data_IF_581006926423
#
_entry.id   IF_581006926423
#
_cell.length_a   1.000
_cell.length_b   1.000
_cell.length_c   1.000
_cell.angle_alpha   90.00
_cell.angle_beta   90.00
_cell.angle_gamma   90.00
#
_symmetry.space_group_name_H-M   'P 1'
#
loop_
_entity.id
_entity.type
_entity.pdbx_description
1 polymer ?
#
# COMPACT_ATOMS: atom_id res chain seq x y z
N UNK A 1 3.06 -22.08 -13.89
CA UNK A 1 1.64 -21.80 -13.13
C UNK A 1 1.25 -21.39 -12.64
N UNK A 2 2.02 -20.88 -11.60
CA UNK A 2 2.01 -20.11 -10.16
C UNK A 2 1.88 -18.26 -10.65
N UNK A 3 2.46 -18.02 -12.18
CA UNK A 3 2.25 -16.80 -12.23
C UNK A 3 0.94 -16.38 -13.31
N UNK A 4 0.26 -17.54 -13.95
CA UNK A 4 -0.87 -17.52 -13.94
C UNK A 4 -2.34 -17.52 -13.22
N UNK A 5 -2.37 -17.64 -11.80
CA UNK A 5 -2.93 -17.58 -10.98
C UNK A 5 -2.67 -16.10 -10.25
N UNK A 6 -1.49 -15.41 -10.12
CA UNK A 6 -1.07 -14.59 -9.47
C UNK A 6 -1.84 -13.39 -10.01
N UNK A 7 -1.67 -13.54 -11.64
CA UNK A 7 -2.42 -12.44 -13.07
C UNK A 7 -4.40 -12.98 -12.56
N UNK A 8 -4.41 -13.98 -12.53
CA UNK A 8 -6.12 -13.76 -12.47
C UNK A 8 -6.47 -13.11 -11.29
N UNK A 9 -5.83 -13.19 -10.11
CA UNK A 9 -6.26 -12.65 -8.75
C UNK A 9 -6.38 -11.09 -8.60
N UNK A 10 -5.23 -10.70 -9.46
CA UNK A 10 -5.24 -9.65 -9.48
C UNK A 10 -6.65 -8.40 -10.41
N UNK A 11 -6.14 -9.51 -11.70
CA UNK A 11 -7.36 -8.78 -12.42
C UNK A 11 -8.76 -8.64 -11.65
N UNK A 12 -9.48 -10.10 -10.74
CA UNK A 12 -10.18 -9.83 -10.63
C UNK A 12 -11.43 -8.94 -9.53
N UNK A 13 -10.11 -8.45 -8.89
CA UNK A 13 -10.29 -6.99 -8.19
C UNK A 13 -10.87 -5.93 -8.87
N UNK A 14 -10.45 -5.64 -10.19
CA UNK A 14 -10.76 -4.68 -10.96
C UNK A 14 -12.04 -5.11 -11.56
N UNK A 15 -12.92 -6.27 -11.52
CA UNK A 15 -13.94 -6.20 -12.23
C UNK A 15 -14.96 -5.71 -11.82
N UNK A 16 -14.94 -5.06 -10.84
CA UNK A 16 -16.37 -4.63 -10.33
C UNK A 16 -15.87 -3.12 -9.82
N UNK A 17 -17.06 -1.95 -9.76
CA UNK A 17 -16.78 -0.43 -9.01
C UNK A 17 -16.29 -0.74 -7.96
N UNK A 18 -15.10 -0.21 -7.60
CA UNK A 18 -14.78 -0.22 -5.75
C UNK A 18 -15.45 0.65 -4.95
N UNK A 19 -15.61 0.52 -3.99
CA UNK A 19 -16.53 1.64 -2.96
C UNK A 19 -15.42 2.61 -2.26
N UNK A 20 -14.24 2.22 -2.72
CA UNK A 20 -12.93 2.96 -2.31
C UNK A 20 -11.80 2.94 -2.63
N UNK A 21 -11.13 4.05 -3.67
CA UNK A 21 -10.01 3.80 -4.46
C UNK A 21 -9.37 4.82 -3.32
N UNK A 22 -8.01 4.70 -2.75
CA UNK A 22 -7.24 5.30 -2.31
C UNK A 22 -6.18 5.24 -3.31
N UNK A 23 -5.53 6.55 -3.75
CA UNK A 23 -4.31 7.29 -4.56
C UNK A 23 -3.42 7.85 -3.54
N UNK A 24 -2.22 6.95 -3.38
CA UNK A 24 -1.40 7.75 -2.35
C UNK A 24 -0.10 7.84 -3.15
N UNK A 25 0.76 8.40 -2.38
CA UNK A 25 1.98 9.29 -2.46
C UNK A 25 2.83 8.27 -1.55
N UNK A 26 3.92 7.70 -2.00
CA UNK A 26 4.79 6.87 -0.66
C UNK A 26 5.94 7.85 -0.26
N UNK A 27 6.36 8.30 0.07
CA UNK A 27 7.98 9.10 0.29
C UNK A 27 7.31 10.31 1.33
N UNK A 28 7.16 9.77 2.57
CA UNK A 28 7.11 11.28 3.50
C UNK A 28 4.88 11.32 3.52
N UNK A 29 4.36 10.37 2.38
CA UNK A 29 2.85 10.58 2.20
C UNK A 29 2.45 9.27 3.45
N UNK A 30 2.51 7.62 2.53
CA UNK A 30 2.29 6.64 3.23
C UNK A 30 3.06 6.00 4.15
N UNK A 31 4.88 6.50 3.49
CA UNK A 31 5.79 5.69 4.51
C UNK A 31 6.15 6.93 4.92
N UNK A 32 6.93 6.94 6.18
CA UNK A 32 7.64 7.73 7.06
C UNK A 32 9.04 7.38 7.33
N UNK A 33 9.73 8.23 6.79
CA UNK A 33 11.36 7.94 6.71
C UNK A 33 12.04 7.74 8.06
N UNK A 34 11.28 8.92 8.82
CA UNK A 34 12.07 9.18 10.26
C UNK A 34 11.30 7.86 11.77
N UNK A 35 10.47 7.61 10.83
CA UNK A 35 9.67 6.14 12.08
C UNK A 35 10.26 5.15 12.08
N UNK A 36 11.21 4.52 12.62
CA UNK A 36 11.72 3.56 12.63
C UNK A 36 10.75 1.98 12.82
N UNK A 37 9.58 2.14 13.93
CA UNK A 37 8.58 1.42 14.12
C UNK A 37 7.58 1.47 13.15
N UNK A 38 7.69 2.31 11.79
CA UNK A 38 6.47 1.91 10.58
C UNK A 38 5.35 2.16 11.56
N UNK A 39 4.84 2.82 12.57
CA UNK A 39 3.86 2.45 13.33
C UNK A 39 2.45 3.06 12.56
N UNK A 40 2.68 4.01 11.93
CA UNK A 40 1.41 4.86 11.28
C UNK A 40 1.10 3.93 10.01
N UNK A 41 2.21 3.75 9.26
CA UNK A 41 1.72 2.56 8.08
C UNK A 41 1.50 1.27 8.71
N UNK A 42 1.49 0.50 9.49
CA UNK A 42 1.13 -0.77 10.14
C UNK A 42 -0.17 -0.40 10.47
N UNK A 43 -0.44 0.56 11.14
CA UNK A 43 -1.64 1.31 11.31
C UNK A 43 -2.99 1.04 9.83
N UNK A 44 -1.91 1.73 9.24
CA UNK A 44 -2.95 1.95 7.92
C UNK A 44 -3.15 0.03 7.09
N UNK A 45 -1.99 -0.39 7.25
CA UNK A 45 -1.86 -1.82 6.89
C UNK A 45 -3.16 -2.78 7.70
N UNK A 46 -2.69 -2.82 8.75
CA UNK A 46 -4.22 -3.56 9.73
C UNK A 46 -5.68 -2.55 9.16
N UNK A 47 -5.73 -1.20 9.61
CA UNK A 47 -7.18 -1.19 9.13
C UNK A 47 -7.76 -1.60 7.34
N UNK A 48 -6.81 -1.45 6.56
CA UNK A 48 -6.82 -1.68 5.13
C UNK A 48 -7.37 -3.05 4.75
N UNK A 49 -6.47 -4.05 5.29
CA UNK A 49 -6.86 -5.59 5.13
C UNK A 49 -7.53 -5.83 5.92
N UNK A 50 -8.23 -5.52 6.70
CA UNK A 50 -9.56 -5.66 7.69
C UNK A 50 -10.62 -5.61 6.92
N UNK A 51 -10.68 -3.91 7.04
CA UNK A 51 -12.08 -3.27 6.65
C UNK A 51 -12.31 -3.14 4.88
N UNK A 52 -11.32 -2.82 3.97
CA UNK A 52 -11.32 -2.15 2.80
C UNK A 52 -10.91 -2.95 1.62
N UNK A 53 -9.53 -4.13 1.47
CA UNK A 53 -9.42 -4.90 1.02
C UNK A 53 -10.42 -5.85 -0.11
N UNK A 54 -11.44 -5.90 0.91
CA UNK A 54 -12.62 -6.92 0.20
C UNK A 54 -13.18 -6.40 -1.05
N UNK A 55 -13.69 -5.04 -0.91
CA UNK A 55 -14.24 -4.32 -1.99
C UNK A 55 -13.60 -2.63 -2.45
N UNK A 56 -12.15 -2.46 -2.00
CA UNK A 56 -11.76 -1.41 -2.46
C UNK A 56 -10.21 -1.37 -2.92
N UNK A 57 -9.92 -0.40 -3.69
CA UNK A 57 -8.62 -0.38 -4.44
C UNK A 57 -7.22 0.45 -3.72
N UNK A 58 -6.07 0.27 -3.72
CA UNK A 58 -5.22 0.68 -3.14
C UNK A 58 -4.14 1.03 -4.51
N UNK A 59 -3.82 2.20 -4.73
CA UNK A 59 -3.11 2.62 -6.02
C UNK A 59 -2.21 3.49 -5.01
N UNK A 60 -0.84 3.09 -5.26
CA UNK A 60 0.57 3.84 -5.10
C UNK A 60 1.06 4.94 -5.94
N UNK A 61 0.99 6.25 -6.00
CA UNK A 61 1.65 6.84 -7.02
C UNK A 61 2.64 7.91 -6.22
N UNK A 62 3.78 7.48 -6.78
CA UNK A 62 4.78 7.64 -6.44
C UNK A 62 5.76 8.28 -7.77
N UNK A 63 6.80 8.75 -7.14
CA UNK A 63 7.94 9.37 -7.94
C UNK A 63 9.10 8.54 -8.37
N UNK A 64 9.22 7.89 -7.17
CA UNK A 64 10.42 6.65 -7.69
C UNK A 64 9.78 5.56 -9.01
N UNK A 65 11.16 5.19 -9.44
CA UNK A 65 11.40 4.55 -10.49
C UNK A 65 10.84 2.96 -10.29
N UNK A 66 10.49 1.70 -11.12
CA UNK A 66 10.22 0.82 -10.52
C UNK A 66 11.21 0.01 -9.56
N UNK A 67 12.51 0.07 -10.37
CA UNK A 67 13.48 -0.23 -8.88
C UNK A 67 13.49 0.38 -7.88
N UNK A 68 13.45 1.86 -7.84
CA UNK A 68 13.33 2.08 -6.35
C UNK A 68 12.28 1.90 -5.75
N UNK A 69 10.96 1.60 -6.39
CA UNK A 69 9.71 1.37 -5.78
C UNK A 69 9.71 -0.56 -5.26
N UNK A 70 10.36 -1.09 -6.09
CA UNK A 70 10.39 -2.23 -5.70
C UNK A 70 11.50 -2.45 -4.51
N UNK A 71 12.86 -1.67 -3.97
CA UNK A 71 13.64 -1.58 -3.03
C UNK A 71 12.98 -1.39 -1.96
N UNK A 72 12.33 -0.12 -2.04
CA UNK A 72 11.19 0.53 -0.75
C UNK A 72 10.54 -0.72 -0.04
N UNK A 73 9.64 -1.28 -1.42
CA UNK A 73 9.00 -2.48 -0.06
C UNK A 73 9.96 -3.39 0.31
N UNK A 74 11.03 -3.98 -0.18
CA UNK A 74 11.78 -4.92 0.39
C UNK A 74 12.37 -4.09 2.01
N UNK A 75 12.42 -2.40 2.30
CA UNK A 75 12.76 -1.74 3.26
C UNK A 75 12.13 -1.47 4.30
N UNK A 76 10.24 -1.72 3.60
CA UNK A 76 9.80 -1.07 4.92
C UNK A 76 8.59 -2.14 4.52
N UNK A 77 7.62 -2.49 5.38
CA UNK A 77 6.44 -3.26 5.32
C UNK A 77 5.23 -2.52 4.85
N UNK A 78 5.67 -2.47 3.62
CA UNK A 78 4.31 -2.13 2.45
C UNK A 78 3.48 -3.39 2.20
N UNK A 79 1.88 -3.02 2.26
CA UNK A 79 1.07 -3.89 1.52
C UNK A 79 1.68 -3.96 -0.31
N UNK A 80 1.23 -5.26 -0.46
CA UNK A 80 0.83 -5.04 -1.96
C UNK A 80 -0.45 -4.01 -2.32
N UNK A 81 -0.03 -3.30 -3.59
CA UNK A 81 -1.02 -2.24 -3.90
C UNK A 81 -1.90 -3.49 -5.63
N UNK A 82 -3.03 -2.52 -5.45
CA UNK A 82 -3.68 -3.47 -6.98
C UNK A 82 -3.07 -2.57 -7.57
N UNK A 83 -2.47 -1.28 -7.84
CA UNK A 83 -1.96 -0.33 -9.38
C UNK A 83 -1.11 0.39 -8.32
N UNK A 84 -0.32 0.37 -9.05
CA UNK A 84 1.46 1.56 -9.05
C UNK A 84 1.42 2.70 -10.15
N UNK A 85 1.28 3.70 -10.09
CA UNK A 85 1.67 4.88 -10.74
C UNK A 85 3.03 5.26 -10.56
N UNK A 86 3.93 5.17 -11.01
CA UNK A 86 5.41 5.57 -10.48
C UNK A 86 5.92 6.32 -11.53
N UNK A 87 7.34 7.01 -11.08
CA UNK A 87 8.12 7.75 -12.35
C UNK A 87 7.22 8.95 -12.72
N UNK A 88 6.62 9.49 -12.00
CA UNK A 88 5.81 10.88 -11.93
C UNK A 88 4.70 10.73 -12.47
N UNK A 89 4.22 9.44 -12.27
CA UNK A 89 3.01 9.24 -13.55
C UNK A 89 3.47 9.23 -15.19
N UNK A 90 4.47 8.18 -15.57
CA UNK A 90 5.07 8.36 -16.47
C UNK A 90 4.71 6.39 -16.75
N UNK A 91 4.81 5.68 -15.56
CA UNK A 91 4.37 4.18 -15.71
C UNK A 91 3.27 3.75 -14.81
N UNK A 92 2.15 3.32 -15.39
CA UNK A 92 1.14 2.46 -14.64
C UNK A 92 1.53 0.78 -14.89
N UNK A 93 1.60 0.13 -13.84
CA UNK A 93 1.32 -1.27 -13.88
C UNK A 93 0.38 -1.86 -12.87
N UNK A 94 -0.02 -3.21 -12.90
CA UNK A 94 -1.04 -3.88 -12.19
C UNK A 94 -0.90 -4.61 -11.63
N UNK A 95 -1.34 -4.73 -10.20
CA UNK A 95 -1.26 -6.11 -9.04
C UNK A 95 0.47 -6.46 -9.34
N UNK A 96 0.94 -7.71 -8.07
CA UNK A 96 1.96 -7.55 -7.84
C UNK A 96 3.31 -8.44 -8.82
N UNK A 97 2.49 -7.95 -10.22
CA UNK A 97 3.56 -8.86 -11.17
C UNK A 97 4.04 -7.35 -12.05
N UNK A 98 3.21 -6.03 -11.46
CA UNK A 98 3.38 -4.78 -12.12
C UNK A 98 3.66 -5.27 -13.79
N UNK A 99 2.51 -5.93 -13.95
CA UNK A 99 2.00 -5.40 -15.70
C UNK A 99 1.74 -4.61 -15.91
N UNK A 100 2.44 -3.97 -16.89
CA UNK A 100 2.37 -2.19 -17.46
C UNK A 100 0.95 -1.91 -18.04
N UNK A 101 0.26 -1.02 -18.45
CA UNK A 101 -0.50 -0.48 -19.14
C UNK A 101 0.09 -0.22 -20.28
N UNK A 102 -0.29 -0.87 -21.15
CA UNK A 102 0.04 -0.77 -22.74
C UNK A 102 -0.67 0.51 -23.44
N UNK A 103 -2.39 1.43 -22.85
CA UNK A 103 -2.80 1.91 -23.57
C UNK A 103 -1.93 3.09 -22.76
N UNK A 104 -1.66 3.52 -21.73
CA UNK A 104 -1.12 4.50 -21.09
C UNK A 104 0.28 4.60 -21.79
N UNK A 105 1.36 3.75 -22.43
CA UNK A 105 2.61 3.46 -23.22
C UNK A 105 1.71 4.28 -24.27
N UNK A 106 1.03 4.16 -25.20
CA UNK A 106 0.87 4.61 -26.37
C UNK A 106 0.28 5.74 -26.20
N UNK A 107 -0.59 6.27 -24.88
CA UNK A 107 -0.78 7.56 -24.42
C UNK A 107 0.88 8.46 -24.86
N UNK A 108 1.50 8.24 -23.59
CA UNK A 108 2.65 9.28 -23.80
C UNK A 108 3.65 8.88 -25.20
N UNK A 109 3.72 8.30 -25.94
CA UNK A 109 4.26 8.46 -26.87
C UNK A 109 3.94 9.30 -28.02
N UNK A 110 2.70 9.98 -27.67
CA UNK A 110 2.43 10.93 -28.77
C UNK A 110 3.00 12.41 -28.48
N UNK A 111 3.93 12.65 -29.32
CA UNK A 111 5.01 13.89 -29.34
C UNK A 111 5.90 13.56 -28.26
N UNK A 112 6.30 12.57 -28.01
CA UNK A 112 7.60 12.30 -27.47
C UNK A 112 8.29 11.75 -28.25
N UNK A 113 9.88 11.81 -27.79
CA UNK A 113 11.37 11.28 -28.19
C UNK A 113 12.39 11.34 -27.11
N UNK A 114 12.37 11.08 -26.33
CA UNK A 114 13.60 10.29 -25.58
C UNK A 114 14.69 10.75 -26.22
N UNK A 115 15.02 10.30 -27.34
CA UNK A 115 16.64 11.02 -27.69
C UNK A 115 16.78 11.99 -27.99
N UNK A 116 15.39 13.20 -28.83
CA UNK A 116 15.63 14.45 -28.88
C UNK A 116 15.92 15.27 -27.68
N UNK A 117 14.92 14.92 -26.48
CA UNK A 117 15.29 15.30 -25.09
C UNK A 117 16.48 15.41 -24.82
N UNK A 118 17.21 13.68 -24.65
CA UNK A 118 18.62 13.36 -24.11
C UNK A 118 19.62 14.52 -25.22
N UNK A 119 19.59 15.00 -26.16
CA UNK A 119 20.18 16.07 -27.08
C UNK A 119 20.26 17.14 -26.73
N UNK A 120 18.79 17.91 -26.63
CA UNK A 120 18.38 19.08 -26.20
C UNK A 120 18.89 19.57 -25.02
N UNK A 121 19.17 18.68 -24.37
CA UNK A 121 19.40 18.46 -22.58
C UNK A 121 21.00 18.85 -22.71
N UNK A 122 21.54 17.66 -23.04
CA UNK A 122 23.25 18.00 -23.18
C UNK A 122 23.99 18.85 -23.47
N UNK A 123 23.11 20.00 -24.20
CA UNK A 123 23.43 21.84 -24.33
C UNK A 123 23.43 22.48 -22.89
N UNK A 124 22.96 21.78 -22.18
CA UNK A 124 22.58 22.65 -20.58
C UNK A 124 23.74 22.25 -20.27
N UNK A 125 24.72 22.95 -19.59
CA UNK A 125 25.65 23.17 -18.45
C UNK A 125 25.68 22.77 -17.23
N UNK A 126 24.19 23.13 -17.01
CA UNK A 126 23.52 23.37 -15.57
C UNK A 126 22.89 21.92 -15.18
N UNK A 127 22.37 21.19 -16.05
CA UNK A 127 21.59 20.31 -15.73
C UNK A 127 22.89 18.81 -15.82
N UNK A 128 22.68 18.10 -14.50
CA UNK A 128 23.67 17.32 -13.99
C UNK A 128 22.90 15.90 -14.07
N UNK A 129 22.74 14.64 -15.22
CA UNK A 129 22.17 13.62 -15.03
C UNK A 129 21.96 12.65 -13.72
N UNK A 130 20.93 12.36 -13.45
CA UNK A 130 20.09 11.32 -12.08
C UNK A 130 20.74 9.89 -12.35
N UNK A 131 20.66 9.33 -11.84
CA UNK A 131 21.17 7.85 -11.77
C UNK A 131 20.37 6.93 -12.66
N UNK A 132 20.90 5.85 -13.37
CA UNK A 132 20.47 5.23 -14.69
C UNK A 132 19.10 5.18 -14.28
N UNK A 133 18.86 4.66 -12.75
CA UNK A 133 17.32 3.78 -12.74
C UNK A 133 16.38 4.81 -12.29
N UNK A 134 16.95 6.43 -12.58
CA UNK A 134 15.61 7.54 -12.93
C UNK A 134 15.29 7.90 -13.81
N UNK A 135 16.40 6.81 -15.34
CA UNK A 135 16.08 7.31 -16.56
C UNK A 135 15.48 6.23 -17.08
N UNK A 136 14.08 6.09 -17.96
CA UNK A 136 12.91 6.00 -18.41
C UNK A 136 12.41 6.46 -19.38
N UNK A 137 11.96 5.22 -19.85
CA UNK A 137 11.33 5.64 -21.68
C UNK A 137 10.66 7.07 -22.30
N UNK A 138 9.61 7.33 -20.63
CA UNK A 138 8.52 8.47 -20.75
C UNK A 138 9.05 9.45 -19.91
N UNK A 139 10.69 9.36 -19.21
CA UNK A 139 11.30 10.28 -17.97
C UNK A 139 12.56 10.54 -17.95
N UNK A 140 13.14 11.66 -17.97
CA UNK A 140 14.58 12.05 -18.35
C UNK A 140 14.50 12.94 -17.00
N UNK A 141 15.74 12.73 -15.92
CA UNK A 141 15.86 13.37 -14.63
C UNK A 141 17.16 14.02 -14.63
N UNK A 142 17.03 15.34 -13.89
CA UNK A 142 18.26 15.48 -13.88
C UNK A 142 18.23 16.44 -12.23
N UNK A 143 19.46 17.28 -12.23
CA UNK A 143 19.66 17.93 -11.04
C UNK A 143 19.91 19.26 -11.12
N UNK A 144 19.37 19.90 -10.97
CA UNK A 144 19.77 22.12 -11.47
C UNK A 144 19.59 22.55 -9.93
N UNK A 145 20.27 23.37 -9.73
CA UNK A 145 20.26 24.81 -8.46
C UNK A 145 19.29 25.13 -8.91
N UNK A 146 18.46 25.68 -7.55
CA UNK A 146 17.49 26.46 -7.74
C UNK A 146 17.52 27.90 -8.47
N UNK A 147 18.77 28.46 -8.48
CA UNK A 147 18.86 29.84 -9.01
C UNK A 147 18.48 29.41 -10.56
N UNK A 148 18.73 28.56 -11.19
CA UNK A 148 19.37 28.25 -12.58
C UNK A 148 17.99 27.69 -13.23
N UNK A 149 17.13 26.89 -12.27
CA UNK A 149 15.95 26.15 -12.60
C UNK A 149 15.08 27.22 -13.54
N UNK A 150 14.24 28.28 -13.06
CA UNK A 150 13.67 28.69 -13.58
C UNK A 150 13.81 28.86 -15.05
N UNK A 151 15.11 29.78 -15.37
CA UNK A 151 15.71 29.91 -16.68
C UNK A 151 15.77 28.65 -17.24
N UNK A 152 16.85 27.38 -16.98
CA UNK A 152 16.92 26.37 -17.52
C UNK A 152 14.85 25.90 -18.39
N UNK A 153 14.13 25.86 -17.14
CA UNK A 153 13.00 25.40 -17.77
C UNK A 153 12.21 26.13 -19.00
N UNK A 154 12.66 27.39 -18.97
CA UNK A 154 11.77 28.38 -20.11
C UNK A 154 12.70 27.89 -21.00
N UNK A 155 14.23 28.05 -20.98
CA UNK A 155 14.61 28.16 -22.30
C UNK A 155 14.54 26.50 -22.88
N UNK A 156 14.19 25.65 -22.26
CA UNK A 156 14.15 23.60 -22.68
C UNK A 156 13.24 23.90 -23.29
N UNK A 157 12.00 23.89 -22.61
CA UNK A 157 10.81 24.41 -23.04
C UNK A 157 10.39 24.95 -24.21
N UNK A 158 11.07 26.01 -25.17
CA UNK A 158 10.90 26.63 -25.75
C UNK A 158 11.78 25.61 -26.71
N UNK A 159 13.14 25.28 -27.04
CA UNK A 159 13.91 24.26 -27.59
C UNK A 159 13.10 22.90 -28.11
N UNK A 160 12.37 22.71 -27.05
CA UNK A 160 11.78 20.84 -27.07
C UNK A 160 10.71 21.28 -27.90
N UNK A 161 9.82 22.62 -27.63
CA UNK A 161 8.59 22.94 -28.31
C UNK A 161 9.22 22.57 -30.09
N UNK A 162 9.93 23.69 -30.70
CA UNK A 162 11.03 23.73 -31.66
C UNK A 162 10.80 22.58 -32.06
N UNK A 163 11.60 21.48 -31.25
CA UNK A 163 11.83 20.34 -32.01
C UNK A 163 10.51 19.70 -32.27
N UNK A 164 9.08 19.97 -31.90
CA UNK A 164 7.68 19.40 -31.99
C UNK A 164 7.65 18.73 -31.20
N UNK A 165 7.66 18.38 -29.92
CA UNK A 165 7.75 17.88 -28.75
C UNK A 165 6.88 18.48 -27.72
N UNK A 166 5.85 17.99 -27.17
CA UNK A 166 5.10 18.33 -26.32
C UNK A 166 5.41 17.53 -24.67
N UNK A 167 5.96 18.80 -23.52
CA UNK A 167 7.14 18.21 -22.99
C UNK A 167 6.62 19.04 -21.35
N UNK A 168 6.72 18.38 -20.34
CA UNK A 168 5.90 18.61 -18.94
C UNK A 168 7.27 18.86 -18.47
N UNK A 169 7.86 19.94 -17.72
CA UNK A 169 9.14 20.00 -16.88
C UNK A 169 8.52 20.09 -15.03
N UNK A 170 8.68 19.35 -14.73
CA UNK A 170 8.49 19.37 -13.10
C UNK A 170 9.89 19.24 -12.61
N UNK A 171 9.60 20.39 -11.31
CA UNK A 171 10.55 20.52 -10.35
C UNK A 171 10.10 20.32 -9.42
N UNK A 172 11.04 19.55 -8.46
CA UNK A 172 10.51 19.11 -6.99
C UNK A 172 11.60 19.12 -6.52
N UNK A 173 11.45 18.90 -4.83
CA UNK A 173 12.58 18.47 -3.97
C UNK A 173 13.21 19.97 -3.69
N UNK A 174 13.45 21.27 -4.16
CA UNK A 174 14.48 22.30 -4.65
C UNK A 174 15.86 22.09 -5.15
N UNK A 175 15.90 20.70 -6.23
CA UNK A 175 16.77 20.44 -6.86
C UNK A 175 16.69 19.23 -7.74
N UNK A 176 15.59 18.67 -7.86
CA UNK A 176 14.91 18.04 -9.55
C UNK A 176 14.49 18.36 -10.29
N UNK A 177 14.65 17.76 -11.60
CA UNK A 177 14.27 18.58 -12.93
C UNK A 177 13.57 17.25 -13.72
N UNK A 178 12.52 17.33 -13.61
CA UNK A 178 11.77 15.75 -14.66
C UNK A 178 11.40 16.58 -16.11
N UNK A 179 11.72 15.70 -17.00
CA UNK A 179 11.40 15.98 -18.35
C UNK A 179 10.66 14.73 -18.43
N UNK A 180 9.03 15.16 -18.95
CA UNK A 180 8.26 14.05 -19.43
C UNK A 180 7.12 14.50 -20.58
N UNK A 181 6.43 13.56 -21.27
CA UNK A 181 5.33 14.38 -22.30
C UNK A 181 4.29 15.06 -21.51
N UNK A 182 3.63 16.00 -22.31
CA UNK A 182 3.01 17.04 -21.59
C UNK A 182 1.56 16.14 -20.91
N UNK A 183 1.19 14.97 -21.42
CA UNK A 183 0.33 14.21 -20.87
C UNK A 183 0.39 13.05 -19.19
N UNK A 184 1.76 13.69 -18.80
CA UNK A 184 2.27 12.57 -17.62
C UNK A 184 1.84 13.10 -16.74
N UNK A 185 2.49 12.89 -15.42
CA UNK A 185 1.83 13.51 -14.65
C UNK A 185 1.05 12.10 -13.32
N UNK A 186 1.33 12.66 -12.10
CA UNK A 186 0.02 12.11 -11.09
C UNK A 186 -0.93 12.25 -11.66
N UNK A 187 -0.80 13.29 -12.19
CA UNK A 187 -2.82 13.27 -12.31
C UNK A 187 -3.50 13.24 -13.38
N UNK A 188 -2.70 13.00 -14.30
CA UNK A 188 -2.73 12.67 -16.02
C UNK A 188 -3.25 11.16 -15.88
N UNK A 189 -2.07 10.45 -15.38
CA UNK A 189 -2.33 8.95 -14.92
C UNK A 189 -3.51 8.72 -14.12
N UNK A 190 -3.69 9.04 -13.40
CA UNK A 190 -5.03 9.15 -12.40
C UNK A 190 -6.26 9.20 -13.23
N UNK A 191 -6.49 10.74 -13.93
CA UNK A 191 -7.30 10.86 -14.84
C UNK A 191 -7.80 9.68 -16.21
N UNK A 192 -6.76 9.38 -16.13
CA UNK A 192 -6.68 8.18 -17.42
C UNK A 192 -7.38 6.98 -16.82
N UNK A 193 -6.99 6.46 -15.57
CA UNK A 193 -7.43 4.83 -14.92
C UNK A 193 -8.86 5.68 -14.43
N UNK A 194 -9.56 7.08 -13.86
CA UNK A 194 -10.58 7.25 -13.53
C UNK A 194 -11.64 6.58 -15.43
N UNK A 195 -11.08 7.35 -15.95
CA UNK A 195 -11.69 7.54 -17.29
C UNK A 195 -11.84 6.12 -17.90
N UNK A 196 -10.93 5.08 -17.70
CA UNK A 196 -10.65 3.66 -18.43
C UNK A 196 -11.73 2.63 -17.20
N UNK A 197 -11.69 2.84 -16.57
CA UNK A 197 -12.59 2.72 -15.23
C UNK A 197 -14.10 2.87 -15.48
N UNK A 198 -14.39 4.31 -15.97
CA UNK A 198 -15.70 4.50 -16.39
C UNK A 198 -16.27 3.93 -17.97
N UNK A 199 -15.41 4.03 -18.65
CA UNK A 199 -15.46 3.34 -19.96
C UNK A 199 -15.80 1.81 -19.69
N UNK A 200 -15.18 1.07 -18.53
CA UNK A 200 -15.31 0.02 -18.75
C UNK A 200 -16.75 -0.31 -17.58
N UNK A 201 -17.27 0.74 -17.29
CA UNK A 201 -18.47 0.70 -16.61
C UNK A 201 -18.16 -0.09 -15.02
N UNK A 202 -16.88 0.05 -14.63
CA UNK A 202 -16.80 0.07 -13.15
C UNK A 202 -16.29 1.40 -12.39
N UNK A 203 -16.64 2.21 -12.39
CA UNK A 203 -16.00 3.92 -11.96
C UNK A 203 -16.21 3.59 -10.18
N UNK A 204 -14.87 3.90 -9.62
CA UNK A 204 -15.05 3.50 -8.37
C UNK A 204 -15.80 4.68 -7.07
N UNK A 205 -16.75 4.61 -6.26
CA UNK A 205 -17.87 5.17 -6.18
C UNK A 205 -17.12 5.92 -4.94
N UNK A 206 -15.78 6.45 -4.57
CA UNK A 206 -15.25 7.64 -3.72
C UNK A 206 -13.77 7.45 -4.47
N UNK A 207 -13.14 8.18 -4.35
CA UNK A 207 -11.66 8.27 -4.70
C UNK A 207 -11.08 9.03 -3.90
N UNK A 208 -10.04 8.64 -3.05
CA UNK A 208 -8.95 9.66 -1.62
C UNK A 208 -7.59 9.73 -2.26
N UNK A 209 -7.74 11.05 -3.03
CA UNK A 209 -5.95 10.99 -2.89
C UNK A 209 -5.01 11.63 -1.78
N UNK A 210 -3.70 10.98 -1.44
CA UNK A 210 -2.72 11.31 -0.64
C UNK A 210 -1.22 12.12 -0.91
N UNK A 211 -1.21 13.38 -0.50
CA UNK A 211 0.07 13.76 -0.87
C UNK A 211 0.77 14.46 0.19
N UNK A 212 2.15 14.91 -0.23
CA UNK A 212 3.31 15.56 0.75
C UNK A 212 3.25 16.83 -0.08
N UNK A 213 3.78 16.61 -1.26
CA UNK A 213 4.89 17.39 -1.93
C UNK A 213 4.35 18.42 -3.47
N UNK A 214 5.21 18.75 -4.39
CA UNK A 214 4.29 19.36 -5.23
C UNK A 214 4.00 18.54 -6.45
N UNK A 215 4.60 17.51 -6.66
CA UNK A 215 4.28 16.49 -7.65
C UNK A 215 2.57 15.67 -7.77
N UNK A 216 2.07 16.16 -6.04
CA UNK A 216 1.27 15.68 -6.11
C UNK A 216 -0.06 16.25 -6.05
N UNK A 217 0.24 17.30 -6.25
CA UNK A 217 -0.42 18.65 -6.64
C UNK A 217 -2.07 18.48 -8.06
N UNK A 218 -1.90 17.94 -8.51
CA UNK A 218 -2.57 17.52 -9.69
C UNK A 218 -3.24 16.65 -9.02
N UNK A 219 -2.82 15.79 -8.80
CA UNK A 219 -4.12 14.78 -7.74
C UNK A 219 -4.97 15.19 -7.32
N UNK A 220 -4.84 16.47 -6.35
CA UNK A 220 -5.67 17.41 -6.09
C UNK A 220 -6.57 18.47 -6.99
N UNK A 221 -6.63 18.45 -8.54
CA UNK A 221 -7.13 18.46 -9.22
C UNK A 221 -8.19 18.09 -9.77
N UNK A 222 -8.27 16.41 -9.54
CA UNK A 222 -9.07 15.83 -10.67
C UNK A 222 -10.38 16.06 -9.97
N UNK A 223 -11.20 16.58 -10.74
CA UNK A 223 -12.62 16.42 -10.12
C UNK A 223 -13.40 15.55 -9.10
N UNK A 224 -13.88 15.52 -8.72
CA UNK A 224 -15.17 14.72 -7.20
C UNK A 224 -14.13 14.04 -6.89
N UNK A 225 -12.78 13.88 -6.45
CA UNK A 225 -11.82 13.39 -5.41
C UNK A 225 -12.15 14.00 -3.94
N UNK A 226 -11.34 12.88 -3.37
CA UNK A 226 -11.11 13.71 -1.54
C UNK A 226 -10.19 13.76 -2.07
N UNK A 227 -9.70 14.51 -1.11
CA UNK A 227 -8.14 14.68 -1.06
C UNK A 227 -7.37 15.45 0.49
N UNK A 228 -6.44 14.75 1.07
CA UNK A 228 -6.04 14.79 1.72
C UNK A 228 -4.10 15.13 1.69
N UNK A 229 -3.92 16.61 2.27
CA UNK A 229 -2.43 17.05 2.06
C UNK A 229 -2.09 16.69 3.83
N UNK A 230 -1.10 15.50 3.85
CA UNK A 230 -1.13 15.44 5.56
C UNK A 230 -0.03 16.38 6.46
N UNK A 231 0.22 16.33 7.43
CA UNK A 231 0.81 17.18 8.17
C UNK A 231 2.62 17.77 8.04
N UNK A 232 2.87 16.91 6.89
CA UNK A 232 4.01 17.10 7.03
C UNK A 232 4.33 17.61 5.34
N UNK A 233 2.99 18.10 4.77
CA UNK A 233 3.22 18.53 3.59
C UNK A 233 4.46 19.36 3.12
N UNK A 234 5.07 19.78 2.54
CA UNK A 234 6.06 20.68 1.86
C UNK A 234 5.31 21.92 1.87
N UNK A 235 6.33 23.19 1.53
CA UNK A 235 5.95 24.21 1.28
C UNK A 235 5.30 24.74 -0.17
N UNK A 236 5.27 24.08 -1.06
CA UNK A 236 5.22 24.21 -2.72
C UNK A 236 3.85 23.68 -2.61
N UNK A 237 3.42 22.01 -1.70
CA UNK A 237 1.94 21.89 -2.08
C UNK A 237 1.15 22.75 -0.68
N UNK A 238 1.53 23.25 0.11
CA UNK A 238 0.73 24.32 0.90
C UNK A 238 0.10 25.64 0.24
N UNK A 239 1.12 25.87 -0.50
CA UNK A 239 1.18 27.30 -0.91
C UNK A 239 0.22 27.23 -2.50
N UNK A 240 0.55 26.39 -3.20
CA UNK A 240 -0.57 25.43 -4.17
C UNK A 240 -2.06 25.52 -3.63
N UNK A 241 -2.50 25.16 -2.63
CA UNK A 241 -3.63 24.57 -1.60
C UNK A 241 -4.03 25.73 -1.44
N UNK A 242 -2.93 27.21 -0.94
CA UNK A 242 -3.55 28.02 -1.11
C UNK A 242 -4.17 28.58 -1.68
N UNK A 243 -3.27 28.64 -3.03
CA UNK A 243 -3.82 29.33 -4.45
C UNK A 243 -5.01 28.75 -5.04
N UNK A 244 -5.29 27.50 -4.83
CA UNK A 244 -6.59 26.94 -5.96
C UNK A 244 -6.96 25.92 -4.96
N UNK A 245 -7.06 25.58 -3.92
CA UNK A 245 -7.73 24.35 -3.05
C UNK A 245 -8.42 24.85 -1.43
N UNK A 246 -8.14 26.52 -1.06
CA UNK A 246 -8.59 26.47 0.02
C UNK A 246 -10.05 26.46 0.81
N UNK A 247 -10.74 26.69 -0.69
CA UNK A 247 -12.03 27.03 -0.11
C UNK A 247 -12.61 25.49 -0.98
N UNK A 248 -12.07 24.64 -1.52
CA UNK A 248 -12.72 23.10 -1.82
C UNK A 248 -12.89 22.17 -0.40
N UNK A 249 -14.41 22.25 -0.23
CA UNK A 249 -14.82 21.45 1.03
C UNK A 249 -14.54 19.52 1.17
N UNK A 250 -14.01 19.43 0.03
CA UNK A 250 -13.34 17.53 -0.40
C UNK A 250 -11.69 17.65 0.00
N UNK A 251 -11.29 18.84 0.31
CA UNK A 251 -9.39 19.04 0.53
C UNK A 251 -9.16 19.44 1.56
N UNK A 252 -8.66 19.22 2.69
CA UNK A 252 -8.11 18.72 4.35
C UNK A 252 -6.83 18.88 4.12
N UNK A 253 -5.64 19.57 5.10
CA UNK A 253 -4.51 19.52 5.19
C UNK A 253 -5.03 18.54 6.92
N UNK A 254 -4.36 17.39 6.92
CA UNK A 254 -4.57 16.57 7.85
C UNK A 254 -3.46 17.39 9.38
N UNK A 255 -3.97 17.15 10.54
CA UNK A 255 -3.06 17.28 11.35
C UNK A 255 -2.58 15.86 12.03
N UNK A 256 -2.50 14.72 11.84
CA UNK A 256 -1.79 13.54 11.41
C UNK A 256 -0.78 13.59 10.63
N UNK A 257 0.06 13.21 10.55
CA UNK A 257 1.69 13.09 9.66
C UNK A 257 1.40 11.54 8.85
N UNK A 258 2.17 11.49 8.25
CA UNK A 258 2.01 10.15 6.79
C UNK A 258 0.65 9.73 6.91
N UNK A 259 0.83 8.50 6.91
CA UNK A 259 -0.39 7.40 6.76
C UNK A 259 -1.37 7.90 8.17
N UNK A 260 -0.82 8.11 8.68
CA UNK A 260 -1.91 8.54 10.23
C UNK A 260 -2.99 9.75 9.37
N UNK A 261 -2.46 10.97 8.99
CA UNK A 261 -3.38 11.22 8.18
C UNK A 261 -4.31 11.15 6.62
N UNK A 262 -3.79 9.85 6.23
CA UNK A 262 -4.45 9.09 5.43
C UNK A 262 -5.70 8.50 6.29
N UNK A 263 -5.65 7.91 7.05
CA UNK A 263 -6.75 7.21 8.32
C UNK A 263 -7.60 8.59 8.85
N UNK A 264 -6.80 9.58 9.28
CA UNK A 264 -7.84 10.86 9.68
C UNK A 264 -8.68 11.63 8.60
N UNK A 265 -8.33 11.23 7.36
CA UNK A 265 -9.25 11.40 6.16
C UNK A 265 -10.39 10.75 5.41
N UNK A 266 -9.82 9.14 5.91
CA UNK A 266 -11.44 8.50 5.99
C UNK A 266 -12.03 9.06 6.69
N UNK A 267 -11.55 8.84 8.39
CA UNK A 267 -12.72 9.37 9.29
C UNK A 267 -13.51 10.84 8.81
N UNK A 268 -12.86 11.94 8.65
CA UNK A 268 -13.25 13.17 8.21
C UNK A 268 -14.68 13.35 7.45
N UNK A 269 -14.30 12.51 6.14
CA UNK A 269 -14.53 12.22 5.01
C UNK A 269 -15.99 11.28 4.70
N UNK A 270 -16.34 10.79 6.15
CA UNK A 270 -17.14 9.69 6.28
C UNK A 270 -17.21 8.11 5.07
N UNK A 271 -15.58 8.30 4.65
CA UNK A 271 -15.64 7.15 3.39
C UNK A 271 -15.33 5.43 3.90
N UNK A 272 -15.63 5.32 5.64
CA UNK A 272 -15.76 4.01 6.08
C UNK A 272 -14.95 4.31 7.44
N UNK A 273 -14.81 3.17 8.30
CA UNK A 273 -14.10 2.73 9.82
C UNK A 273 -12.80 3.33 9.61
N UNK A 274 -12.67 4.16 10.29
CA UNK A 274 -10.67 4.58 10.74
C UNK A 274 -10.20 4.41 11.41
N UNK A 275 -10.76 3.39 12.55
CA UNK A 275 -9.77 2.97 13.58
C UNK A 275 -9.07 1.44 13.48
N UNK A 276 -7.56 1.88 13.41
CA UNK A 276 -7.01 0.62 13.12
C UNK A 276 -7.37 -0.64 14.18
N UNK A 277 -7.11 -1.72 13.92
CA UNK A 277 -7.29 -2.86 14.71
C UNK A 277 -6.05 -2.53 15.92
N UNK A 278 -4.62 -1.72 15.21
CA UNK A 278 -3.54 -2.28 16.16
C UNK A 278 -4.00 -0.67 16.82
N UNK A 279 -5.14 0.33 17.12
CA UNK A 279 -5.33 1.18 18.49
C UNK A 279 -6.30 0.47 18.96
N UNK A 280 -7.02 -0.81 18.99
CA UNK A 280 -7.62 -1.33 19.70
C UNK A 280 -6.99 -2.29 20.67
N UNK A 281 -7.29 -1.48 22.07
CA UNK A 281 -6.70 -2.73 23.25
C UNK A 281 -7.66 -4.19 22.85
N UNK A 282 -6.71 -5.17 23.33
CA UNK A 282 -7.14 -6.72 23.24
C UNK A 282 -8.13 -6.83 25.05
N UNK A 283 -8.77 -7.11 24.55
CA UNK A 283 -10.14 -7.39 25.95
C UNK A 283 -10.84 -8.74 25.05
N UNK A 284 -10.77 -9.41 25.96
CA UNK A 284 -11.11 -11.08 25.71
C UNK A 284 -12.44 -11.01 24.99
N UNK A 285 -13.66 -10.35 25.35
CA UNK A 285 -14.97 -9.89 24.52
C UNK A 285 -14.93 -8.87 23.26
N UNK A 286 -13.70 -8.15 22.79
CA UNK A 286 -13.96 -7.16 21.48
C UNK A 286 -14.02 -7.66 20.52
N UNK A 287 -15.51 -8.33 20.38
CA UNK A 287 -16.41 -8.51 19.50
C UNK A 287 -17.15 -7.28 18.66
N UNK A 288 -16.36 -7.02 17.25
CA UNK A 288 -16.72 -5.72 17.31
C UNK A 288 -18.15 -6.22 16.28
N UNK A 289 -19.21 -5.32 16.26
CA UNK A 289 -20.32 -5.55 14.96
C UNK A 289 -19.82 -5.71 13.95
N UNK A 290 -20.40 -7.03 13.04
CA UNK A 290 -20.29 -6.94 11.57
C UNK A 290 -18.77 -7.29 11.36
N UNK A 291 -17.96 -7.68 12.13
CA UNK A 291 -16.40 -8.34 11.82
C UNK A 291 -16.45 -9.28 10.67
N UNK A 292 -16.02 -9.02 9.43
CA UNK A 292 -15.82 -10.12 8.56
C UNK A 292 -14.10 -11.40 8.76
N UNK A 293 -14.05 -12.39 7.95
CA UNK A 293 -13.29 -13.10 7.89
C UNK A 293 -11.82 -12.31 8.09
N UNK A 294 -11.90 -11.49 7.24
CA UNK A 294 -10.49 -10.44 6.98
C UNK A 294 -10.52 -10.02 8.57
N UNK A 295 -11.19 -9.15 9.32
CA UNK A 295 -10.81 -9.15 10.41
C UNK A 295 -9.93 -9.62 11.43
N UNK A 296 -10.85 -11.28 11.13
CA UNK A 296 -10.64 -11.93 12.61
C UNK A 296 -8.84 -12.61 11.72
N UNK A 297 -8.65 -12.53 10.01
CA UNK A 297 -7.23 -12.62 10.04
C UNK A 297 -6.44 -12.05 10.75
N UNK A 298 -6.69 -11.00 10.66
CA UNK A 298 -5.96 -9.36 10.72
C UNK A 298 -6.00 -9.34 12.40
N UNK A 299 -6.54 -9.80 13.20
CA UNK A 299 -6.89 -9.90 14.69
C UNK A 299 -6.09 -10.63 14.89
N UNK A 300 -5.94 -11.94 14.66
CA UNK A 300 -5.17 -13.57 15.12
C UNK A 300 -3.94 -12.98 15.11
N UNK A 301 -3.43 -11.89 14.47
CA UNK A 301 -1.86 -11.89 13.63
C UNK A 301 -1.19 -10.80 14.66
N UNK A 302 -2.25 -9.87 15.04
CA UNK A 302 -1.76 -8.51 16.33
C UNK A 302 -1.81 -8.94 17.07
N UNK A 303 -2.55 -10.12 17.71
CA UNK A 303 -2.18 -11.07 18.78
C UNK A 303 -1.06 -11.68 18.82
N UNK A 304 -0.96 -11.99 18.16
CA UNK A 304 0.43 -13.02 17.93
C UNK A 304 1.69 -11.87 18.06
N UNK A 305 1.75 -10.64 17.48
CA UNK A 305 2.49 -9.68 17.62
C UNK A 305 2.83 -9.34 18.95
N UNK A 306 1.53 -9.02 19.87
CA UNK A 306 1.50 -8.51 20.63
C UNK A 306 2.23 -9.47 21.92
N UNK A 307 1.82 -10.88 21.72
CA UNK A 307 1.61 -11.75 22.50
C UNK A 307 3.59 -12.60 22.29
N UNK A 308 4.13 -12.39 21.13
CA UNK A 308 5.90 -12.28 21.22
C UNK A 308 6.36 -11.06 21.76
N UNK A 309 5.94 -10.19 21.85
CA UNK A 309 6.47 -8.49 22.52
C UNK A 309 6.06 -8.53 24.05
N UNK A 310 5.05 -9.65 24.94
CA UNK A 310 4.68 -9.47 26.30
C UNK A 310 3.99 -8.11 26.52
N UNK A 311 3.46 -7.71 25.27
CA UNK A 311 2.49 -6.38 25.16
C UNK A 311 0.69 -6.52 25.78
N UNK A 312 -0.11 -8.17 25.95
CA UNK A 312 -1.09 -8.57 26.75
C UNK A 312 -0.05 -9.27 27.90
N UNK A 313 -1.30 -9.84 28.92
CA UNK A 313 -0.99 -10.25 29.72
C UNK A 313 -0.59 -11.61 29.80
N UNK A 314 0.33 -12.07 30.34
CA UNK A 314 0.63 -13.38 30.30
C UNK A 314 -0.60 -14.37 31.17
N UNK A 315 -1.35 -15.05 30.43
CA UNK A 315 -2.44 -15.14 31.31
C UNK A 315 -2.77 -16.30 30.65
N UNK A 316 -3.13 -17.49 31.03
CA UNK A 316 -4.19 -18.40 30.80
C UNK A 316 -5.28 -18.12 29.95
N UNK A 317 -6.09 -17.09 30.43
CA UNK A 317 -7.06 -17.37 29.94
C UNK A 317 -7.20 -16.76 28.13
N UNK A 318 -5.90 -16.28 27.77
CA UNK A 318 -5.65 -15.81 26.28
C UNK A 318 -5.65 -16.38 25.69
N UNK A 319 -4.96 -17.68 25.95
CA UNK A 319 -4.22 -19.15 25.31
C UNK A 319 -5.71 -19.87 25.24
N UNK A 320 -6.71 -19.84 26.52
CA UNK A 320 -7.83 -20.76 26.37
C UNK A 320 -8.62 -20.12 25.12
N UNK A 321 -8.79 -18.98 25.24
CA UNK A 321 -9.69 -17.97 24.35
C UNK A 321 -9.12 -18.42 23.09
N UNK A 322 -8.45 -18.22 22.67
CA UNK A 322 -7.47 -18.52 21.11
C UNK A 322 -7.87 -20.14 20.82
N UNK A 323 -7.69 -21.03 22.02
CA UNK A 323 -8.18 -22.41 21.35
C UNK A 323 -9.69 -22.92 21.32
N UNK A 324 -10.34 -21.97 22.12
CA UNK A 324 -12.23 -21.47 22.05
C UNK A 324 -12.55 -21.25 20.44
N UNK A 325 -11.73 -20.35 19.93
CA UNK A 325 -11.75 -19.93 18.73
C UNK A 325 -10.93 -20.78 17.55
N UNK A 326 -11.07 -22.01 17.78
CA UNK A 326 -10.31 -23.44 16.84
C UNK A 326 -11.01 -24.74 16.86
N UNK A 327 -11.31 -24.83 16.45
CA UNK A 327 -12.13 -26.14 15.87
C UNK A 327 -11.19 -27.22 16.49
N UNK A 328 -11.81 -28.16 17.29
CA UNK A 328 -11.26 -29.34 18.51
C UNK A 328 -10.45 -30.24 17.36
N UNK A 329 -10.74 -30.46 16.15
CA UNK A 329 -9.87 -31.34 15.05
C UNK A 329 -8.89 -29.94 14.18
N UNK A 330 -9.38 -29.03 14.41
CA UNK A 330 -8.18 -28.24 13.57
C UNK A 330 -6.87 -28.75 13.29
N UNK A 331 -6.67 -28.25 11.98
CA UNK A 331 -5.20 -28.90 11.51
C UNK A 331 -4.62 -27.79 10.82
N UNK A 332 -2.96 -27.67 11.50
CA UNK A 332 -2.07 -26.56 11.52
C UNK A 332 -0.74 -27.16 10.32
N UNK A 333 -0.63 -26.66 8.98
CA UNK A 333 0.19 -27.70 8.24
C UNK A 333 1.29 -26.15 8.03
N UNK A 334 2.39 -26.68 8.92
CA UNK A 334 3.71 -25.46 9.36
C UNK A 334 4.58 -25.68 7.89
N UNK A 335 4.93 -24.30 7.54
CA UNK A 335 5.83 -24.20 6.17
C UNK A 335 6.96 -25.20 5.94
N UNK A 336 7.13 -25.62 7.29
CA UNK A 336 8.30 -26.84 7.03
C UNK A 336 7.88 -28.25 6.50
N UNK A 337 6.39 -28.70 6.11
CA UNK A 337 5.26 -29.56 5.93
C UNK A 337 4.85 -30.36 6.69
N UNK A 338 5.23 -30.08 7.92
CA UNK A 338 4.73 -30.81 9.47
C UNK A 338 3.24 -30.61 9.52
N UNK A 339 2.73 -31.19 9.77
CA UNK A 339 1.04 -31.19 10.11
C UNK A 339 1.08 -31.68 11.46
N UNK A 340 0.13 -30.99 11.93
CA UNK A 340 0.24 -30.83 13.92
C UNK A 340 -1.54 -30.06 13.89
N UNK A 341 -1.97 -30.44 15.12
CA UNK A 341 -3.47 -29.83 15.85
C UNK A 341 -3.28 -28.26 15.97
N UNK A 342 -4.14 -27.63 15.60
CA UNK A 342 -3.70 -25.96 15.52
C UNK A 342 -3.67 -25.78 16.99
N UNK A 343 -4.78 -26.82 18.04
CA UNK A 343 -4.80 -26.71 19.29
C UNK A 343 -3.44 -26.76 20.39
N UNK A 344 -2.47 -27.57 19.54
CA UNK A 344 -0.91 -28.10 20.26
C UNK A 344 -0.17 -26.72 19.49
N UNK A 345 -0.32 -26.49 18.08
CA UNK A 345 0.24 -25.10 17.91
C UNK A 345 0.03 -23.91 18.81
N UNK A 346 -1.01 -23.58 19.58
CA UNK A 346 -1.77 -22.35 20.49
C UNK A 346 -1.05 -23.05 21.58
N UNK A 347 -0.82 -23.92 21.83
CA UNK A 347 -0.47 -24.71 23.13
C UNK A 347 1.32 -24.16 23.30
N UNK A 348 2.00 -24.43 22.25
CA UNK A 348 3.47 -24.02 21.88
C UNK A 348 3.38 -23.00 21.79
N UNK A 349 2.40 -21.47 21.90
CA UNK A 349 2.93 -19.99 21.90
C UNK A 349 3.23 -19.95 23.28
N UNK A 350 2.96 -20.71 24.37
CA UNK A 350 3.51 -20.02 25.74
C UNK A 350 5.43 -20.26 25.60
N UNK A 351 5.67 -21.06 24.70
CA UNK A 351 7.08 -20.88 24.55
C UNK A 351 7.92 -19.99 24.15
N UNK A 352 6.79 -19.01 23.21
CA UNK A 352 7.21 -17.67 22.74
C UNK A 352 6.88 -16.56 23.08
N UNK A 353 6.09 -16.74 24.20
CA UNK A 353 5.54 -15.23 25.08
C UNK A 353 6.83 -14.68 25.41
N UNK A 354 7.12 -12.96 25.13
CA UNK A 354 7.64 -12.26 25.45
C UNK A 354 9.14 -12.49 24.80
N UNK A 355 9.78 -13.55 23.31
CA UNK A 355 10.51 -13.79 23.41
C UNK A 355 11.24 -12.79 22.29
N UNK A 356 10.56 -11.57 21.96
CA UNK A 356 10.49 -10.44 21.09
C UNK A 356 10.65 -9.32 21.81
N UNK A 357 10.46 -9.22 23.55
CA UNK A 357 9.85 -8.09 24.24
C UNK A 357 11.38 -7.10 24.25
N UNK A 358 10.91 -6.15 23.92
CA UNK A 358 12.09 -5.13 23.98
C UNK A 358 12.88 -4.62 22.28
N UNK A 359 12.39 -5.62 21.36
CA UNK A 359 12.82 -5.93 20.35
C UNK A 359 12.10 -4.97 18.79
N UNK A 360 12.94 -4.20 17.96
CA UNK A 360 12.08 -4.40 16.91
C UNK A 360 11.57 -5.05 16.04
N UNK A 361 9.90 -5.71 16.46
CA UNK A 361 9.74 -6.75 16.07
C UNK A 361 8.19 -6.29 15.24
N UNK A 362 7.94 -6.43 14.11
CA UNK A 362 6.44 -6.68 13.68
C UNK A 362 5.47 -7.45 12.90
N UNK A 363 4.34 -7.88 12.87
CA UNK A 363 4.08 -8.99 12.58
C UNK A 363 2.90 -8.34 11.37
N UNK A 364 2.40 -8.04 10.20
CA UNK A 364 1.31 -7.98 9.81
C UNK A 364 1.02 -8.75 8.37
N UNK A 365 -0.57 -8.58 7.84
CA UNK A 365 -0.89 -9.48 6.90
C UNK A 365 -1.09 -8.73 5.77
N UNK A 366 -1.42 -9.25 4.44
CA UNK A 366 -0.82 -8.94 3.46
C UNK A 366 -1.63 -9.37 2.18
N UNK A 367 -2.35 -8.86 1.38
CA UNK A 367 -3.76 -9.29 0.60
C UNK A 367 -4.88 -10.78 1.01
N UNK A 368 -5.40 -10.06 2.14
CA UNK A 368 -6.26 -10.45 2.58
C UNK A 368 -7.84 -10.97 1.73
N UNK A 369 -7.49 -12.07 1.34
CA UNK A 369 -8.81 -12.42 0.29
C UNK A 369 -9.51 -13.64 0.48
N UNK A 370 -10.76 -13.41 1.24
CA UNK A 370 -11.63 -14.31 1.97
C UNK A 370 -12.62 -14.37 0.45
N UNK A 371 -12.97 -15.77 0.80
CA UNK A 371 -13.56 -16.70 -0.39
C UNK A 371 -14.72 -17.46 0.20
N UNK A 372 -16.04 -17.25 -0.04
CA UNK A 372 -17.24 -17.48 0.50
C UNK A 372 -17.05 -19.36 -0.06
N UNK A 373 -16.96 -20.80 0.66
CA UNK A 373 -17.07 -21.99 0.07
C UNK A 373 -19.06 -22.73 0.62
N UNK A 374 -19.02 -22.23 1.32
CA UNK A 374 -21.00 -22.25 2.12
C UNK A 374 -21.35 -21.27 2.97
N UNK A 375 -22.46 -21.28 3.37
CA UNK A 375 -23.07 -20.69 3.93
C UNK A 375 -22.23 -20.07 5.21
N UNK A 376 -21.84 -21.07 5.53
CA UNK A 376 -21.15 -20.85 7.09
C UNK A 376 -19.48 -20.86 7.23
N UNK A 377 -18.59 -20.89 6.07
CA UNK A 377 -17.33 -21.57 5.57
C UNK A 377 -16.76 -20.57 5.08
N UNK A 378 -15.46 -20.01 5.05
CA UNK A 378 -14.73 -19.17 4.31
C UNK A 378 -13.42 -19.89 3.90
N UNK A 379 -13.15 -19.76 3.02
CA UNK A 379 -11.51 -20.21 2.56
C UNK A 379 -10.69 -18.20 2.33
N UNK A 380 -9.44 -18.37 3.55
CA UNK A 380 -9.16 -16.78 3.41
C UNK A 380 -7.88 -17.05 3.30
N UNK A 381 -7.45 -16.34 1.59
CA UNK A 381 -5.73 -16.67 1.40
C UNK A 381 -4.76 -15.01 1.67
N UNK A 382 -3.91 -15.19 2.21
CA UNK A 382 -3.20 -13.83 2.95
C UNK A 382 -1.41 -13.85 2.47
N UNK A 383 -0.51 -13.25 3.09
CA UNK A 383 0.76 -13.26 3.38
C UNK A 383 0.81 -12.79 4.70
N UNK A 384 1.33 -13.72 5.63
CA UNK A 384 1.62 -13.05 6.94
C UNK A 384 3.29 -12.59 7.12
N UNK A 385 3.60 -11.43 6.89
CA UNK A 385 5.16 -11.08 7.32
C UNK A 385 5.06 -10.52 8.92
N UNK A 386 6.31 -11.21 9.34
CA UNK A 386 7.25 -11.01 10.29
C UNK A 386 8.69 -9.84 9.93
N UNK A 387 8.87 -9.21 10.73
CA UNK A 387 9.81 -8.12 10.72
C UNK A 387 10.81 -8.60 12.16
N UNK A 388 11.86 -8.53 12.28
CA UNK A 388 12.91 -8.56 13.42
C UNK A 388 13.88 -7.43 12.84
N UNK A 389 13.99 -6.28 13.37
CA UNK A 389 15.01 -5.60 13.19
C UNK A 389 15.10 -5.05 11.37
N UNK A 390 16.01 -5.37 11.10
CA UNK A 390 16.04 -5.51 9.53
C UNK A 390 15.37 -6.91 8.85
N UNK A 391 15.43 -7.90 9.03
CA UNK A 391 15.18 -9.07 8.46
C UNK A 391 13.77 -9.17 8.62
N UNK A 392 13.42 -9.51 7.37
CA UNK A 392 12.09 -10.19 6.86
C UNK A 392 11.69 -11.44 6.25
N UNK A 393 10.84 -11.90 7.18
CA UNK A 393 10.69 -13.20 7.16
C UNK A 393 8.26 -13.31 6.40
N UNK A 394 8.62 -13.97 5.65
CA UNK A 394 7.14 -13.59 4.76
C UNK A 394 6.68 -15.54 4.53
N UNK A 395 5.61 -15.61 4.32
CA UNK A 395 4.93 -17.29 4.16
C UNK A 395 3.31 -16.74 3.58
N UNK A 396 3.21 -17.44 2.50
CA UNK A 396 1.64 -17.54 1.86
C UNK A 396 0.35 -18.40 2.80
N UNK A 397 -0.34 -17.89 3.12
CA UNK A 397 -1.46 -18.91 4.48
C UNK A 397 -2.83 -18.76 3.60
N UNK A 398 -2.75 -19.95 3.78
CA UNK A 398 -4.51 -20.64 3.49
C UNK A 398 -4.99 -20.80 4.78
N UNK A 399 -6.30 -20.35 5.10
CA UNK A 399 -6.96 -20.22 6.50
C UNK A 399 -8.32 -20.68 6.14
N UNK A 400 -9.27 -21.90 6.67
CA UNK A 400 -10.72 -22.21 6.68
C UNK A 400 -11.45 -21.70 7.69
N UNK A 401 -12.00 -20.67 7.63
CA UNK A 401 -13.11 -20.42 8.85
C UNK A 401 -14.12 -20.71 8.60
N UNK A 402 -14.51 -20.89 9.95
CA UNK A 402 -16.05 -20.87 10.26
C UNK A 402 -17.12 -20.55 11.06
N UNK A 403 -18.31 -19.85 10.65
CA UNK A 403 -18.61 -18.98 11.64
C UNK A 403 -19.96 -19.49 12.12
N UNK A 404 -20.59 -18.83 13.31
CA UNK A 404 -21.95 -18.79 13.40
C UNK A 404 -22.43 -17.18 14.48
N UNK A 405 -23.45 -17.16 14.24
CA UNK A 405 -24.04 -16.10 14.68
C UNK A 405 -24.93 -16.38 16.13
N UNK A 406 -24.25 -15.69 16.85
CA UNK A 406 -24.74 -15.73 18.78
C UNK A 406 -24.86 -13.94 18.91
N UNK A 407 -25.65 -13.79 19.76
CA UNK A 407 -26.67 -12.17 19.97
C UNK A 407 -26.30 -11.46 18.63
N UNK A 408 -26.16 -11.30 17.79
CA UNK A 408 -25.84 -10.81 16.27
C UNK A 408 -24.43 -10.61 15.97
N UNK A 409 -23.59 -11.17 16.81
CA UNK A 409 -22.30 -11.18 16.23
C UNK A 409 -21.95 -12.08 15.59
N UNK A 410 -20.56 -11.91 14.85
CA UNK A 410 -20.14 -13.34 13.80
C UNK A 410 -18.98 -13.95 15.13
N UNK A 411 -18.78 -14.63 15.42
CA UNK A 411 -17.70 -16.04 15.95
C UNK A 411 -17.32 -16.58 14.98
N UNK A 412 -15.72 -16.43 14.50
CA UNK A 412 -15.05 -17.20 14.04
C UNK A 412 -14.60 -18.42 14.50
N UNK A 413 -14.50 -19.44 14.09
CA UNK A 413 -13.73 -20.93 14.73
C UNK A 413 -12.86 -21.26 13.55
N UNK A 414 -11.61 -21.23 13.70
CA UNK A 414 -10.16 -21.91 12.74
C UNK A 414 -10.20 -23.27 12.79
N UNK A 415 -10.81 -23.72 11.35
CA UNK A 415 -10.53 -24.74 11.08
C UNK A 415 -9.51 -26.20 10.54
N UNK A 416 -8.36 -24.81 9.73
CA UNK A 416 -7.51 -25.40 9.15
C UNK A 416 -6.53 -23.80 8.69
N UNK A 417 -4.98 -23.91 9.10
CA UNK A 417 -3.93 -23.16 8.63
C UNK A 417 -3.04 -23.73 8.32
N UNK A 418 -2.99 -23.45 6.45
CA UNK A 418 -2.00 -23.83 5.99
C UNK A 418 -0.79 -22.94 5.57
N UNK A 419 0.53 -22.93 5.84
CA UNK A 419 1.33 -21.54 5.48
C UNK A 419 2.92 -22.59 4.50
N UNK A 420 2.87 -22.16 3.73
CA UNK A 420 4.24 -21.92 3.35
C UNK A 420 5.02 -20.87 3.42
N UNK A 421 6.42 -20.93 2.96
CA UNK A 421 7.45 -19.96 2.59
C UNK A 421 6.96 -19.46 1.34
N UNK A 422 7.35 -18.12 1.53
CA UNK A 422 7.14 -17.33 0.04
C UNK A 422 8.99 -17.15 -0.41
N UNK A 423 8.80 -17.22 -2.10
CA UNK A 423 10.04 -16.96 -2.49
C UNK A 423 11.18 -15.92 -1.71
N UNK A 424 12.43 -17.13 -1.41
CA UNK A 424 13.48 -16.21 -0.85
C UNK A 424 13.07 -15.72 0.95
N UNK A 425 11.70 -16.43 1.35
CA UNK A 425 11.46 -16.58 2.70
C UNK A 425 12.18 -17.89 3.33
N UNK A 426 12.61 -17.92 4.28
CA UNK A 426 13.16 -19.45 4.94
C UNK A 426 13.65 -19.57 6.33
N UNK A 427 13.33 -19.85 7.02
CA UNK A 427 13.63 -19.75 8.51
C UNK A 427 15.28 -20.51 8.59
N UNK A 428 16.31 -19.64 8.94
CA UNK A 428 17.81 -20.01 9.23
C UNK A 428 17.57 -21.10 10.58
N UNK A 429 16.15 -20.84 11.42
CA UNK A 429 15.98 -21.77 13.03
C UNK A 429 14.34 -21.69 12.94
N UNK A 430 14.03 -22.99 12.36
CA UNK A 430 13.00 -23.90 11.51
C UNK A 430 12.32 -23.96 13.70
N UNK A 431 12.80 -23.56 14.53
CA UNK A 431 12.09 -24.22 15.77
C UNK A 431 11.20 -22.56 16.57
N UNK A 432 11.58 -21.46 16.19
CA UNK A 432 10.74 -20.43 16.35
C UNK A 432 9.32 -19.26 15.79
N UNK A 433 8.98 -20.15 14.49
CA UNK A 433 8.23 -20.05 13.80
C UNK A 433 6.59 -20.93 14.42
N UNK A 434 5.83 -20.48 14.95
CA UNK A 434 5.07 -21.18 15.50
C UNK A 434 3.37 -21.25 15.32
N UNK A 435 2.93 -20.39 14.22
CA UNK A 435 1.63 -19.78 13.90
C UNK A 435 1.71 -18.77 12.69
#
# INVERSE_FOLDING_TARGET
>A
MQSAGCYRVTMDRLETSARLMIVSDLDHTMVDHHDPENLSLLRFNALWESSYRHDSLLVFSTGRSPTLYKQLRKEKPMLSPDITIMSVGTEITYGVSMVPDEGWVEVLNQRWDRNIVVEETSKFPELKLQSETEQRPHKVSFYVDKDNAQEVTKALSEKLANRGLDVKIIYSGGMDLDILPQGAGKGQALAYLLQKFKEEGKPPKNTLVCGDSGNDAELFSIPEVHGVMVSNAQEELLQWHAENAKNIPKIIHASERCAGGIIQAIGHFGLGPNTSPRDVAETADSHLEDAGPAHEVVKFNLFYERWRRAEVEHCETYIASLKASCHPAGSFVHPSGVEQRLHESISAMKKIYGDRQGKQYRVWVDRVLPSKISSDTWLVKFVKWELLGEEQQSCICTAVLTFEVVNGLHLYTWAHLHETWSEGSGAKDNGMWLL
#
